data_IF_264796272409
#
_entry.id   IF_264796272409
#
_cell.length_a   1.000
_cell.length_b   1.000
_cell.length_c   1.000
_cell.angle_alpha   90.00
_cell.angle_beta   90.00
_cell.angle_gamma   90.00
#
_symmetry.space_group_name_H-M   'P 1'
#
loop_
_entity.id
_entity.type
_entity.pdbx_description
1 polymer ?
#
# COMPACT_ATOMS: atom_id res chain seq x y z
N UNK A 1 -0.87 28.58 20.65
CA UNK A 1 0.35 28.71 19.22
C UNK A 1 -0.15 28.19 17.79
N UNK A 2 0.19 29.53 16.74
CA UNK A 2 -0.34 29.61 15.76
C UNK A 2 0.44 29.00 14.76
N UNK A 3 0.19 27.80 14.11
CA UNK A 3 0.92 26.94 13.00
C UNK A 3 0.97 27.22 12.05
N UNK A 4 2.18 28.27 11.75
CA UNK A 4 2.48 28.76 10.17
C UNK A 4 2.39 27.39 9.47
N UNK A 5 2.01 27.81 7.91
CA UNK A 5 1.84 26.46 6.96
C UNK A 5 3.08 26.28 6.65
N UNK A 6 4.09 25.07 6.34
CA UNK A 6 5.20 25.12 5.85
C UNK A 6 4.75 25.29 4.62
N UNK A 7 6.09 26.60 3.62
CA UNK A 7 6.52 26.00 2.24
C UNK A 7 6.47 24.84 1.58
N UNK A 8 5.83 24.72 0.54
CA UNK A 8 6.51 23.70 -0.29
C UNK A 8 8.11 22.99 -0.47
N UNK A 9 8.63 24.06 -0.21
CA UNK A 9 10.02 24.19 -1.01
C UNK A 9 10.58 23.49 0.72
N UNK A 10 10.55 23.92 1.51
CA UNK A 10 10.82 24.07 3.01
C UNK A 10 10.23 21.98 3.34
N UNK A 11 9.14 21.74 2.78
CA UNK A 11 8.75 20.25 3.18
C UNK A 11 9.22 19.44 1.93
N UNK A 12 10.18 19.73 0.98
CA UNK A 12 10.50 18.92 -0.41
C UNK A 12 12.03 19.39 0.14
N UNK A 13 12.49 19.91 1.09
CA UNK A 13 14.23 19.94 1.75
C UNK A 13 13.80 18.49 2.83
N UNK A 14 12.98 18.56 3.43
CA UNK A 14 12.77 18.08 4.79
C UNK A 14 13.15 16.65 4.08
N UNK A 15 12.44 16.66 3.39
CA UNK A 15 11.82 14.99 2.84
C UNK A 15 13.11 14.36 2.15
N UNK A 16 14.43 15.92 1.31
CA UNK A 16 15.57 15.10 0.73
C UNK A 16 16.81 14.59 2.00
N UNK A 17 16.23 14.99 3.01
CA UNK A 17 17.70 14.60 3.94
C UNK A 17 18.06 12.80 4.63
N UNK A 18 17.13 12.35 3.65
CA UNK A 18 17.74 10.88 3.87
C UNK A 18 17.89 9.99 3.36
N UNK A 19 18.24 10.17 2.00
CA UNK A 19 18.46 9.41 0.48
C UNK A 19 19.91 9.13 1.09
N UNK A 20 21.09 9.84 1.39
CA UNK A 20 22.64 9.73 1.90
C UNK A 20 23.09 9.70 3.04
N UNK A 21 21.63 8.67 3.64
CA UNK A 21 22.12 8.59 5.51
C UNK A 21 21.99 7.23 5.45
N UNK A 22 22.68 6.57 6.97
CA UNK A 22 22.33 5.62 7.80
C UNK A 22 20.65 6.04 7.62
N UNK A 23 20.00 4.62 7.53
CA UNK A 23 19.09 4.58 8.74
C UNK A 23 18.96 4.43 10.21
N UNK A 24 17.89 5.50 10.85
CA UNK A 24 18.27 5.08 12.18
C UNK A 24 18.00 3.53 12.54
N UNK A 25 19.10 3.24 13.50
CA UNK A 25 18.81 2.02 14.09
C UNK A 25 19.89 1.17 13.75
N UNK A 26 20.60 1.26 12.29
CA UNK A 26 21.70 0.31 11.59
C UNK A 26 22.63 0.11 12.41
N UNK A 27 23.08 -1.16 13.02
CA UNK A 27 23.23 -1.89 13.72
C UNK A 27 25.39 -1.73 12.79
N UNK A 28 25.23 -1.85 11.86
CA UNK A 28 26.36 -2.25 11.10
C UNK A 28 27.47 -0.67 11.17
N UNK A 29 28.62 -1.50 11.00
CA UNK A 29 29.61 -0.42 10.76
C UNK A 29 29.43 0.78 9.62
N UNK A 30 29.98 1.58 10.83
CA UNK A 30 29.79 3.31 9.51
C UNK A 30 31.28 3.66 9.87
N UNK A 31 32.47 4.10 8.81
CA UNK A 31 33.70 4.68 9.07
C UNK A 31 33.43 5.69 9.64
N UNK A 32 34.29 6.17 10.60
CA UNK A 32 34.24 7.51 11.05
C UNK A 32 34.08 8.39 12.06
N UNK A 33 32.46 7.26 12.15
CA UNK A 33 31.56 8.12 12.76
C UNK A 33 32.03 7.99 14.34
N UNK A 34 32.25 7.28 15.20
CA UNK A 34 33.12 7.56 16.08
C UNK A 34 33.94 8.83 16.79
N UNK A 35 34.48 9.82 15.76
CA UNK A 35 35.07 10.37 15.45
C UNK A 35 34.17 11.62 15.49
N UNK A 36 33.02 11.27 15.33
CA UNK A 36 32.19 12.93 14.70
C UNK A 36 31.25 12.62 16.04
N UNK A 37 31.10 14.59 16.57
CA UNK A 37 29.87 14.60 17.81
C UNK A 37 29.27 16.33 17.24
N UNK A 38 28.64 16.06 17.79
CA UNK A 38 27.58 17.28 18.03
C UNK A 38 26.48 17.58 16.61
N UNK A 39 26.56 16.56 15.81
CA UNK A 39 25.55 17.10 14.67
C UNK A 39 24.36 15.21 15.33
N UNK A 40 23.09 15.29 14.54
CA UNK A 40 22.64 14.17 14.67
C UNK A 40 23.04 13.42 13.70
N UNK A 41 22.67 12.06 14.00
CA UNK A 41 23.12 10.86 13.62
C UNK A 41 23.10 10.47 11.87
N UNK A 42 22.10 10.97 11.74
CA UNK A 42 21.55 11.01 10.21
C UNK A 42 23.08 11.91 8.95
N UNK A 43 23.10 13.07 9.91
CA UNK A 43 23.58 14.48 9.28
C UNK A 43 25.14 13.51 9.23
N UNK A 44 25.51 13.23 10.46
CA UNK A 44 27.15 12.71 10.41
C UNK A 44 27.47 11.82 9.07
N UNK A 45 26.36 10.82 8.99
CA UNK A 45 26.24 9.72 8.16
C UNK A 45 26.33 10.00 7.21
N UNK A 46 25.49 11.18 6.52
CA UNK A 46 25.54 11.38 5.12
C UNK A 46 26.52 12.32 4.58
N UNK A 47 27.59 13.41 5.57
CA UNK A 47 28.53 14.00 5.59
C UNK A 47 29.80 12.86 5.14
N UNK A 48 29.67 11.61 6.10
CA UNK A 48 30.74 10.68 5.99
C UNK A 48 30.57 10.06 4.82
N UNK A 49 29.65 9.30 4.44
CA UNK A 49 29.59 8.91 3.14
C UNK A 49 29.52 9.83 1.79
N UNK A 50 29.22 11.04 2.03
CA UNK A 50 29.86 12.12 0.67
C UNK A 50 31.58 11.88 1.37
N UNK A 51 32.23 12.48 1.95
CA UNK A 51 33.43 12.32 2.12
C UNK A 51 34.05 10.96 1.40
N UNK A 52 33.56 9.77 1.59
CA UNK A 52 34.08 8.60 1.07
C UNK A 52 34.08 8.21 -0.44
N UNK A 53 32.43 8.84 -0.43
CA UNK A 53 32.59 8.90 -2.43
C UNK A 53 33.76 9.53 -2.78
N UNK A 54 33.78 11.42 -2.39
CA UNK A 54 34.77 11.95 -2.81
C UNK A 54 36.24 11.47 -2.89
N UNK A 55 36.75 10.48 -1.91
CA UNK A 55 37.79 10.14 -1.64
C UNK A 55 37.83 8.93 -2.46
N UNK A 56 36.73 8.48 -2.98
CA UNK A 56 36.88 7.31 -3.92
C UNK A 56 36.87 5.81 -3.30
N UNK A 57 36.90 5.69 -1.77
CA UNK A 57 37.08 4.85 -1.04
C UNK A 57 36.01 4.01 -0.89
N UNK A 58 34.92 4.39 -1.30
CA UNK A 58 33.86 4.05 -1.25
C UNK A 58 33.36 3.96 -2.94
N UNK A 59 33.32 2.85 -4.01
CA UNK A 59 32.58 2.44 -5.04
C UNK A 59 31.18 3.12 -5.38
N UNK A 60 30.23 2.22 -4.55
CA UNK A 60 28.84 3.03 -4.29
C UNK A 60 28.75 4.19 -3.08
N UNK A 61 27.50 4.84 -3.45
CA UNK A 61 27.02 5.12 -2.10
C UNK A 61 25.98 4.74 -1.65
N UNK A 62 25.36 4.92 -0.02
CA UNK A 62 24.40 4.73 0.46
C UNK A 62 22.78 4.82 -0.68
N UNK A 63 22.18 3.56 -0.76
CA UNK A 63 20.80 3.78 -1.89
C UNK A 63 20.81 5.62 -2.07
N UNK A 64 20.65 5.40 -3.63
CA UNK A 64 20.58 5.98 -4.28
C UNK A 64 19.10 5.95 -5.19
N UNK A 65 18.15 6.39 -5.48
CA UNK A 65 16.76 5.95 -6.00
C UNK A 65 17.05 6.60 -7.88
N UNK A 66 18.09 6.93 -8.08
CA UNK A 66 18.46 7.25 -9.58
C UNK A 66 20.23 6.71 -9.83
N UNK A 67 20.28 6.32 -9.09
CA UNK A 67 22.03 5.71 -9.95
C UNK A 67 22.07 4.14 -10.94
N UNK A 68 20.62 4.11 -11.65
CA UNK A 68 20.43 2.93 -12.22
C UNK A 68 20.45 3.71 -13.95
N UNK A 69 21.33 4.64 -13.92
CA UNK A 69 21.78 5.27 -15.14
C UNK A 69 23.06 5.03 -15.04
N UNK A 70 24.07 4.42 -15.35
CA UNK A 70 25.35 4.28 -15.98
C UNK A 70 25.43 4.93 -17.11
N UNK A 71 26.13 6.05 -17.16
CA UNK A 71 26.42 6.47 -18.20
C UNK A 71 27.00 5.68 -19.74
N UNK A 72 26.20 4.87 -20.20
CA UNK A 72 26.24 4.48 -21.45
C UNK A 72 26.16 5.46 -22.55
N UNK A 73 27.38 6.04 -23.10
CA UNK A 73 27.66 6.93 -23.87
C UNK A 73 26.45 6.60 -24.88
N UNK A 74 25.43 7.69 -25.64
CA UNK A 74 24.63 7.64 -26.36
C UNK A 74 25.17 7.27 -27.67
N UNK A 75 24.88 6.18 -28.32
CA UNK A 75 25.54 5.96 -29.96
C UNK A 75 24.75 6.70 -30.74
N UNK A 76 24.70 7.39 -31.95
CA UNK A 76 24.04 8.21 -32.55
C UNK A 76 22.74 7.77 -33.59
N UNK A 77 22.84 6.05 -32.70
CA UNK A 77 21.37 5.27 -33.64
C UNK A 77 20.37 5.58 -32.33
N UNK A 78 20.51 6.15 -31.17
CA UNK A 78 19.11 6.29 -30.00
C UNK A 78 18.35 7.45 -30.57
N UNK A 79 18.66 8.28 -31.44
CA UNK A 79 18.28 9.55 -31.62
C UNK A 79 16.75 9.39 -32.03
N UNK A 80 16.31 7.65 -32.92
CA UNK A 80 14.68 8.28 -33.68
C UNK A 80 14.21 7.43 -32.57
N UNK A 81 14.80 6.36 -31.43
CA UNK A 81 13.65 5.81 -30.66
C UNK A 81 12.95 7.10 -29.68
N UNK A 82 13.13 8.04 -29.92
CA UNK A 82 13.16 9.28 -28.50
C UNK A 82 11.50 9.91 -29.02
N UNK A 83 10.52 9.32 -30.18
CA UNK A 83 9.24 10.35 -30.47
C UNK A 83 8.25 9.23 -29.96
N UNK A 84 9.32 8.00 -29.04
CA UNK A 84 7.81 7.22 -27.93
C UNK A 84 8.16 7.80 -26.14
N UNK A 85 8.40 9.13 -26.32
CA UNK A 85 8.72 9.99 -25.13
C UNK A 85 7.55 10.22 -24.29
N UNK A 86 6.44 9.92 -24.69
CA UNK A 86 5.27 9.73 -23.55
C UNK A 86 4.77 8.86 -22.70
N UNK A 87 5.97 7.58 -22.99
CA UNK A 87 6.06 6.71 -21.94
C UNK A 87 7.01 6.87 -20.32
N UNK A 88 7.06 8.51 -20.31
CA UNK A 88 7.26 8.81 -19.31
C UNK A 88 6.09 9.21 -18.00
N UNK A 89 5.26 9.40 -18.55
CA UNK A 89 3.66 9.15 -17.89
C UNK A 89 3.62 7.85 -17.25
N UNK A 90 4.22 7.77 -16.12
CA UNK A 90 3.44 6.94 -14.39
C UNK A 90 4.67 5.54 -14.42
N UNK A 91 5.38 5.95 -14.54
CA UNK A 91 6.50 4.89 -13.35
C UNK A 91 5.98 6.07 -12.17
N UNK A 92 5.33 5.05 -11.39
CA UNK A 92 5.09 5.42 -9.74
C UNK A 92 6.38 5.93 -8.93
N UNK A 93 7.05 7.01 -8.78
CA UNK A 93 7.46 7.72 -8.11
C UNK A 93 7.34 7.15 -6.42
N UNK A 94 7.72 6.31 -5.47
CA UNK A 94 6.98 6.52 -4.21
C UNK A 94 7.88 7.85 -3.40
N UNK A 95 6.62 8.66 -2.97
CA UNK A 95 7.38 9.67 -2.07
C UNK A 95 8.00 9.61 -1.40
N UNK A 96 8.82 10.44 -0.90
CA UNK A 96 10.06 10.40 0.02
C UNK A 96 9.31 10.15 1.63
N UNK A 97 9.77 8.92 2.17
CA UNK A 97 9.64 8.92 3.80
C UNK A 97 10.22 9.03 4.22
N UNK A 98 9.45 9.55 5.58
CA UNK A 98 10.17 10.65 6.92
C UNK A 98 10.81 9.23 7.49
N UNK A 99 11.94 9.71 7.53
CA UNK A 99 12.97 8.54 9.28
C UNK A 99 13.07 8.60 10.53
N UNK A 100 12.00 7.94 10.64
CA UNK A 100 11.39 7.35 12.26
C UNK A 100 10.11 7.03 12.37
N UNK A 101 9.61 7.33 11.06
CA UNK A 101 7.76 6.88 10.69
C UNK A 101 8.29 5.08 10.76
N UNK A 102 6.91 4.96 12.11
CA UNK A 102 7.21 3.33 12.35
C UNK A 102 5.51 2.93 12.25
N UNK A 103 5.03 3.77 11.50
CA UNK A 103 3.98 3.62 11.19
C UNK A 103 3.72 2.75 9.63
N UNK A 104 2.60 2.65 9.01
CA UNK A 104 2.21 1.45 7.83
C UNK A 104 2.72 2.13 6.72
N UNK A 105 3.77 0.85 6.03
CA UNK A 105 4.14 1.45 4.52
C UNK A 105 3.59 0.71 3.83
N UNK A 106 2.65 0.87 2.74
CA UNK A 106 2.31 -0.25 1.10
C UNK A 106 3.43 -0.78 1.20
N UNK A 107 2.46 -1.98 0.84
CA UNK A 107 3.42 -2.99 0.03
C UNK A 107 4.96 -3.85 0.19
N UNK A 108 5.36 -2.64 1.70
CA UNK A 108 6.55 -2.99 2.20
C UNK A 108 6.66 -4.21 2.70
N UNK A 109 5.92 -4.85 3.52
CA UNK A 109 5.21 -5.74 4.49
C UNK A 109 5.40 -7.31 4.18
N UNK A 110 5.71 -7.91 2.97
CA UNK A 110 5.68 -8.75 2.31
C UNK A 110 7.09 -9.26 1.96
N UNK A 111 8.23 -8.05 1.68
CA UNK A 111 9.55 -8.03 1.12
C UNK A 111 10.61 -8.24 2.04
N UNK A 112 11.35 -9.24 1.60
CA UNK A 112 12.70 -9.50 2.24
C UNK A 112 13.28 -9.82 1.48
N UNK A 113 15.03 -9.54 1.86
CA UNK A 113 16.53 -9.55 1.52
C UNK A 113 16.89 -8.28 0.27
N UNK A 114 16.12 -7.13 0.66
CA UNK A 114 15.98 -5.90 -0.10
C UNK A 114 16.76 -4.82 0.85
N UNK A 115 17.29 -4.32 0.59
CA UNK A 115 17.52 -2.66 1.34
C UNK A 115 16.29 -2.30 1.69
N UNK A 116 15.87 -1.40 2.87
CA UNK A 116 14.61 -1.33 3.23
C UNK A 116 14.33 -0.45 2.37
N UNK A 117 15.00 0.82 1.61
CA UNK A 117 14.82 1.85 0.88
C UNK A 117 14.14 1.13 -0.19
N UNK A 118 14.91 0.45 -0.80
CA UNK A 118 14.49 -0.65 -2.36
C UNK A 118 13.33 -1.39 -1.72
N UNK A 119 13.06 -1.79 -0.86
CA UNK A 119 11.83 -2.85 -0.67
C UNK A 119 10.82 -1.86 -0.44
N UNK A 120 10.78 -0.44 0.08
CA UNK A 120 9.90 0.58 0.01
C UNK A 120 9.17 1.04 -1.31
N UNK A 121 10.12 0.94 -2.18
CA UNK A 121 10.42 1.83 -3.63
C UNK A 121 9.38 0.73 -4.03
N UNK A 122 9.94 -0.19 -4.68
CA UNK A 122 9.44 -1.87 -5.12
C UNK A 122 7.96 -1.93 -5.02
N UNK A 123 7.54 -1.52 -3.24
CA UNK A 123 5.97 -2.12 -3.14
C UNK A 123 6.01 -1.22 -3.26
N UNK A 124 5.60 0.31 -3.01
CA UNK A 124 5.07 1.55 -3.36
C UNK A 124 4.71 1.38 -4.74
N UNK A 125 5.60 1.19 -5.92
CA UNK A 125 4.99 0.70 -6.98
C UNK A 125 3.81 -0.70 -7.37
N UNK A 126 4.08 -1.41 -6.83
CA UNK A 126 3.51 -2.54 -6.53
C UNK A 126 2.36 -2.14 -5.93
N UNK A 127 2.26 -1.45 -4.85
CA UNK A 127 1.13 -1.23 -4.58
C UNK A 127 0.12 -0.10 -6.00
N UNK A 128 1.08 1.04 -6.18
CA UNK A 128 0.27 1.72 -7.11
C UNK A 128 -0.15 1.46 -8.19
N UNK A 129 0.25 0.08 -8.62
CA UNK A 129 -0.44 -0.49 -10.15
C UNK A 129 -1.59 -1.39 -9.70
N UNK A 130 -1.56 -1.87 -8.31
CA UNK A 130 -2.60 -2.79 -7.86
C UNK A 130 -4.02 -1.79 -7.23
N UNK A 131 -3.62 -0.28 -7.07
CA UNK A 131 -4.88 0.13 -6.76
C UNK A 131 -5.11 0.99 -8.08
N UNK A 132 -4.70 1.05 -8.98
CA UNK A 132 -4.79 1.40 -10.64
C UNK A 132 -5.68 0.13 -11.26
N UNK A 133 -5.27 -1.07 -11.05
CA UNK A 133 -6.49 -1.80 -11.33
C UNK A 133 -7.85 -2.15 -10.97
N UNK A 134 -7.73 -2.04 -9.52
CA UNK A 134 -8.91 -1.96 -8.22
C UNK A 134 -9.46 -0.41 -8.88
N UNK A 135 -9.24 0.32 -9.16
CA UNK A 135 -9.94 1.39 -9.55
C UNK A 135 -10.38 1.34 -11.10
N UNK A 136 -9.52 0.68 -11.86
CA UNK A 136 -9.99 0.67 -13.05
C UNK A 136 -11.27 -0.75 -13.36
N UNK A 137 -11.33 -1.53 -12.30
CA UNK A 137 -12.52 -2.41 -12.30
C UNK A 137 -13.84 -2.37 -11.87
N UNK A 138 -13.14 -1.10 -10.38
CA UNK A 138 -14.54 -0.60 -9.99
C UNK A 138 -15.24 0.68 -10.99
N UNK A 139 -14.53 0.91 -11.87
CA UNK A 139 -15.20 2.04 -12.66
C UNK A 139 -15.45 1.55 -14.29
N UNK A 140 -15.18 0.27 -14.42
CA UNK A 140 -15.57 -0.30 -15.43
C UNK A 140 -17.35 -1.03 -14.51
N UNK A 141 -17.07 -1.82 -13.17
CA UNK A 141 -18.28 -2.32 -12.89
C UNK A 141 -19.48 -1.12 -13.01
N UNK A 142 -18.98 -0.11 -12.68
CA UNK A 142 -19.92 1.35 -12.71
C UNK A 142 -20.40 1.54 -13.84
N UNK A 143 -19.96 1.63 -14.99
CA UNK A 143 -20.21 1.70 -16.01
C UNK A 143 -21.50 1.03 -16.44
N UNK A 144 -21.04 -0.40 -16.24
CA UNK A 144 -21.63 -1.51 -16.60
C UNK A 144 -23.17 -1.50 -15.51
N UNK A 145 -23.40 -1.32 -14.35
CA UNK A 145 -24.21 -1.29 -13.39
C UNK A 145 -25.13 0.12 -14.11
N UNK A 146 -24.80 1.58 -14.69
CA UNK A 146 -25.08 2.53 -15.46
C UNK A 146 -25.82 2.12 -16.71
N UNK A 147 -25.31 1.21 -17.17
CA UNK A 147 -25.62 0.75 -18.86
C UNK A 147 -26.91 -0.13 -18.58
N UNK A 148 -27.24 -1.26 -17.81
CA UNK A 148 -27.93 -2.06 -17.48
C UNK A 148 -29.16 -1.39 -16.42
N UNK A 149 -28.95 -0.09 -15.74
CA UNK A 149 -29.97 0.07 -15.05
C UNK A 149 -31.25 0.54 -15.86
N UNK A 150 -32.64 0.14 -15.90
CA UNK A 150 -34.02 0.47 -16.70
C UNK A 150 -34.30 1.88 -16.52
N UNK A 151 -33.76 2.35 -15.20
CA UNK A 151 -34.17 3.89 -15.24
C UNK A 151 -33.18 4.84 -15.86
N UNK A 152 -31.73 4.64 -16.30
CA UNK A 152 -30.98 4.87 -16.93
C UNK A 152 -31.30 4.85 -18.82
N UNK A 153 -31.97 3.77 -18.88
CA UNK A 153 -32.13 3.29 -20.55
C UNK A 153 -33.80 4.84 -20.63
N UNK A 154 -34.43 5.08 -19.84
CA UNK A 154 -35.43 5.99 -20.01
C UNK A 154 -34.84 7.53 -20.42
N UNK A 155 -33.77 7.85 -19.09
CA UNK A 155 -33.04 8.94 -19.85
C UNK A 155 -32.55 9.53 -20.76
N UNK A 156 -32.12 8.11 -21.00
CA UNK A 156 -31.32 8.29 -22.68
C UNK A 156 -31.83 8.82 -24.20
N UNK A 157 -33.03 8.57 -23.97
CA UNK A 157 -34.41 8.76 -25.05
C UNK A 157 -34.43 10.57 -25.19
N UNK A 158 -34.34 11.40 -24.11
CA UNK A 158 -34.63 12.81 -24.29
C UNK A 158 -33.16 13.40 -25.14
N UNK A 159 -33.70 14.63 -26.15
CA UNK A 159 -32.64 15.38 -26.59
C UNK A 159 -32.10 16.54 -25.46
N UNK A 160 -33.17 17.08 -24.57
CA UNK A 160 -33.11 18.25 -24.20
C UNK A 160 -32.80 17.93 -22.23
N UNK A 161 -31.78 16.77 -22.15
CA UNK A 161 -31.53 16.20 -20.45
C UNK A 161 -30.34 17.23 -20.37
N UNK A 162 -30.63 18.41 -20.11
CA UNK A 162 -29.59 19.34 -18.70
C UNK A 162 -28.69 17.91 -18.40
N UNK A 163 -27.51 18.01 -17.85
CA UNK A 163 -26.68 17.25 -17.18
C UNK A 163 -26.85 17.00 -16.09
N UNK A 164 -27.67 16.00 -15.74
CA UNK A 164 -28.33 15.73 -14.38
C UNK A 164 -27.32 15.20 -13.88
N UNK A 165 -26.06 15.91 -13.21
CA UNK A 165 -25.08 14.78 -12.43
C UNK A 165 -26.01 14.30 -11.34
N UNK A 166 -26.21 13.26 -11.48
CA UNK A 166 -26.68 12.20 -10.47
C UNK A 166 -25.75 12.21 -9.41
N UNK A 167 -25.50 12.94 -8.23
CA UNK A 167 -24.79 12.57 -7.06
C UNK A 167 -25.26 11.45 -6.39
N UNK A 168 -24.67 10.13 -6.96
CA UNK A 168 -24.33 8.92 -6.37
C UNK A 168 -23.70 9.19 -5.43
N UNK A 169 -24.81 9.75 -3.65
CA UNK A 169 -23.63 10.38 -3.06
C UNK A 169 -22.26 9.36 -2.38
N UNK A 170 -21.30 9.96 -2.19
CA UNK A 170 -20.25 9.92 -1.77
C UNK A 170 -20.02 8.44 -1.30
N UNK A 171 -19.48 7.75 -1.74
CA UNK A 171 -19.14 6.71 -1.25
C UNK A 171 -18.40 6.31 -0.33
N UNK A 172 -19.22 6.38 1.30
CA UNK A 172 -18.95 5.73 2.51
C UNK A 172 -17.63 4.21 2.29
N UNK A 173 -17.84 3.65 0.85
CA UNK A 173 -16.57 2.49 1.17
C UNK A 173 -16.18 2.73 0.23
N UNK A 174 -14.95 4.15 0.48
CA UNK A 174 -14.05 4.39 0.36
C UNK A 174 -12.71 3.42 1.11
N UNK A 175 -13.13 1.97 0.84
CA UNK A 175 -12.08 1.09 1.39
C UNK A 175 -10.74 1.47 1.43
N UNK A 176 -10.40 2.58 1.96
CA UNK A 176 -9.21 3.04 2.01
C UNK A 176 -8.37 1.95 2.76
N UNK A 177 -7.37 1.25 1.96
CA UNK A 177 -6.35 0.36 2.21
C UNK A 177 -7.56 -1.02 2.52
N UNK A 178 -7.74 -1.94 1.30
CA UNK A 178 -7.75 -3.30 1.64
C UNK A 178 -6.28 -3.99 1.84
N UNK A 179 -5.46 -3.69 3.06
CA UNK A 179 -4.39 -5.09 3.67
C UNK A 179 -5.10 -5.69 4.47
N UNK A 180 -6.03 -6.46 4.27
CA UNK A 180 -6.20 -7.70 5.14
C UNK A 180 -5.57 -8.19 5.73
N UNK A 181 -4.82 -8.13 7.32
CA UNK A 181 -4.08 -8.38 7.96
C UNK A 181 -4.68 -9.99 7.82
N UNK A 182 -3.96 -10.57 7.32
CA UNK A 182 -4.53 -12.67 6.99
C UNK A 182 -3.28 -13.52 7.45
N UNK A 183 -3.90 -14.53 7.91
CA UNK A 183 -2.69 -15.76 7.79
C UNK A 183 -1.32 -15.72 7.15
N UNK A 184 -1.72 -15.66 5.97
CA UNK A 184 -0.52 -15.29 4.68
C UNK A 184 0.44 -14.28 4.89
N UNK A 185 0.06 -13.09 5.53
CA UNK A 185 0.69 -12.23 5.57
C UNK A 185 0.76 -11.52 6.83
N UNK A 186 0.70 -11.98 7.64
CA UNK A 186 1.18 -12.10 9.21
C UNK A 186 2.05 -10.21 9.07
N UNK A 187 1.38 -9.41 10.53
CA UNK A 187 1.93 -8.18 10.90
C UNK A 187 3.70 -8.64 10.88
N UNK A 188 5.04 -7.91 10.93
CA UNK A 188 6.10 -7.30 11.42
C UNK A 188 6.66 -7.66 12.60
N UNK A 189 7.57 -8.15 13.05
CA UNK A 189 8.15 -8.05 14.09
C UNK A 189 7.93 -6.81 14.80
N UNK A 190 8.06 -6.61 16.16
CA UNK A 190 7.97 -5.09 16.54
C UNK A 190 6.61 -4.58 16.42
N UNK A 191 5.60 -5.55 15.76
CA UNK A 191 4.37 -4.29 15.78
C UNK A 191 3.54 -4.57 17.36
N UNK A 192 2.83 -3.84 17.44
CA UNK A 192 2.67 -3.02 18.72
C UNK A 192 1.25 -3.42 19.33
N UNK A 193 0.10 -3.41 17.77
CA UNK A 193 -1.15 -3.54 17.79
C UNK A 193 -1.62 -5.04 18.31
N UNK A 194 -3.07 -5.20 18.57
CA UNK A 194 -3.62 -6.47 18.88
C UNK A 194 -3.45 -7.68 17.93
N UNK A 195 -2.97 -8.64 18.46
CA UNK A 195 -3.09 -10.12 17.31
C UNK A 195 -4.16 -11.09 18.29
N UNK A 196 -4.98 -11.39 17.55
CA UNK A 196 -6.09 -12.49 18.56
C UNK A 196 -5.39 -13.75 18.73
N UNK A 197 -5.20 -14.26 20.12
CA UNK A 197 -4.69 -15.52 20.79
C UNK A 197 -3.44 -15.69 20.04
N UNK A 198 -1.97 -14.58 19.32
CA UNK A 198 -0.72 -14.80 19.89
C UNK A 198 -0.06 -14.55 20.50
N UNK A 199 -0.24 -13.82 21.83
CA UNK A 199 -0.01 -13.84 23.24
C UNK A 199 0.55 -15.05 23.22
N UNK A 200 -0.49 -15.87 23.37
CA UNK A 200 -0.35 -17.20 23.91
C UNK A 200 0.71 -18.05 23.35
N UNK A 201 0.42 -18.07 21.68
CA UNK A 201 1.74 -19.12 21.22
C UNK A 201 3.07 -18.40 21.20
N UNK A 202 2.99 -17.23 21.44
CA UNK A 202 4.70 -16.49 21.87
C UNK A 202 4.73 -17.39 23.32
N UNK A 203 3.94 -16.72 24.21
CA UNK A 203 4.46 -18.06 25.75
C UNK A 203 4.73 -19.44 25.08
N UNK A 204 4.55 -20.20 24.01
CA UNK A 204 4.89 -21.28 23.93
C UNK A 204 6.04 -21.41 23.22
N UNK A 205 6.79 -20.04 23.36
CA UNK A 205 8.23 -20.10 22.37
C UNK A 205 8.56 -20.20 21.00
N UNK A 206 7.11 -19.63 20.09
CA UNK A 206 7.21 -19.76 18.91
C UNK A 206 7.52 -18.15 18.55
N UNK A 207 8.07 -18.06 17.22
CA UNK A 207 8.08 -17.34 16.80
C UNK A 207 7.14 -16.06 16.69
N UNK A 208 7.45 -15.13 16.61
CA UNK A 208 6.29 -13.97 16.39
C UNK A 208 5.54 -14.19 15.26
N UNK A 209 5.97 -14.61 13.97
CA UNK A 209 5.71 -14.17 12.72
C UNK A 209 4.90 -15.83 12.43
N UNK A 210 5.16 -16.81 13.29
CA UNK A 210 4.73 -18.15 13.64
C UNK A 210 3.19 -17.68 14.32
N UNK A 211 3.66 -17.36 15.25
CA UNK A 211 2.38 -16.70 16.70
C UNK A 211 1.11 -16.30 16.07
N UNK A 212 1.32 -14.95 14.96
CA UNK A 212 0.22 -14.42 14.69
C UNK A 212 -0.18 -14.69 13.71
N UNK A 213 0.00 -15.95 12.32
CA UNK A 213 -0.15 -16.04 11.66
C UNK A 213 -1.12 -17.09 12.07
N UNK A 214 -0.92 -18.03 12.93
CA UNK A 214 -1.65 -19.27 14.13
C UNK A 214 -2.70 -18.34 14.55
N UNK A 215 -2.46 -17.50 15.42
CA UNK A 215 -3.41 -16.69 15.79
C UNK A 215 -4.65 -15.89 14.78
N UNK A 216 -4.29 -14.82 13.81
CA UNK A 216 -5.03 -15.13 12.64
C UNK A 216 -5.89 -15.88 11.51
N UNK A 217 -4.99 -17.41 11.57
CA UNK A 217 -6.02 -18.86 11.10
C UNK A 217 -7.21 -18.90 12.00
N UNK A 218 -6.96 -18.80 13.12
CA UNK A 218 -8.22 -19.18 14.22
C UNK A 218 -9.25 -17.86 14.11
N UNK A 219 -9.22 -16.89 14.06
CA UNK A 219 -9.59 -15.65 13.84
C UNK A 219 -11.10 -16.04 12.31
N UNK A 220 -9.76 -16.38 11.28
CA UNK A 220 -10.48 -16.38 9.77
C UNK A 220 -11.50 -17.85 9.90
N UNK A 221 -10.75 -19.08 10.72
CA UNK A 221 -11.98 -20.12 10.73
C UNK A 221 -13.21 -20.02 11.74
N UNK A 222 -13.10 -19.24 12.38
CA UNK A 222 -14.50 -18.88 13.93
C UNK A 222 -15.44 -17.74 12.53
N UNK A 223 -14.62 -16.62 11.55
CA UNK A 223 -15.75 -15.94 10.66
C UNK A 223 -16.53 -16.69 9.54
N UNK A 224 -15.75 -18.17 9.27
CA UNK A 224 -16.23 -18.58 8.32
C UNK A 224 -17.07 -19.29 8.46
N UNK A 225 -17.11 -19.98 10.17
CA UNK A 225 -18.40 -21.15 10.84
C UNK A 225 -19.31 -19.83 11.31
N UNK A 226 -18.90 -19.01 11.21
CA UNK A 226 -20.04 -17.54 11.68
C UNK A 226 -21.01 -17.19 10.31
N UNK A 227 -20.43 -17.00 9.36
CA UNK A 227 -20.71 -17.04 7.92
C UNK A 227 -21.82 -18.51 7.45
N UNK A 228 -20.80 -19.58 7.40
CA UNK A 228 -21.73 -20.76 7.20
C UNK A 228 -22.94 -20.58 7.81
N UNK A 229 -22.75 -20.67 9.14
CA UNK A 229 -24.02 -20.11 10.11
C UNK A 229 -25.21 -19.76 10.07
N UNK A 230 -24.48 -18.20 9.26
CA UNK A 230 -25.80 -17.20 8.91
C UNK A 230 -25.94 -17.78 7.20
N UNK A 231 -25.49 -18.17 6.48
CA UNK A 231 -26.14 -18.77 5.20
C UNK A 231 -26.88 -19.76 5.22
N UNK A 232 -26.89 -20.98 6.03
CA UNK A 232 -27.48 -21.80 6.58
C UNK A 232 -28.89 -21.78 7.10
N UNK A 233 -28.90 -20.47 8.23
CA UNK A 233 -30.13 -19.81 8.82
C UNK A 233 -30.88 -19.59 7.56
N UNK A 234 -29.93 -18.68 6.49
CA UNK A 234 -30.74 -18.07 5.34
C UNK A 234 -31.57 -18.96 4.46
N UNK A 235 -30.46 -20.19 4.17
CA UNK A 235 -31.41 -20.84 3.95
C UNK A 235 -32.57 -21.66 4.28
N UNK A 236 -32.97 -21.87 5.75
CA UNK A 236 -33.61 -22.36 6.29
C UNK A 236 -34.80 -21.70 6.21
N UNK A 237 -34.47 -20.53 6.58
CA UNK A 237 -35.90 -19.22 5.66
C UNK A 237 -36.12 -19.34 4.77
N UNK A 238 -35.20 -19.59 3.55
CA UNK A 238 -35.75 -19.40 2.59
C UNK A 238 -36.51 -20.91 2.17
N UNK A 239 -36.13 -22.04 2.77
CA UNK A 239 -37.35 -23.18 2.65
C UNK A 239 -38.58 -23.30 3.42
N UNK A 240 -38.44 -22.52 4.37
CA UNK A 240 -39.47 -22.64 5.40
C UNK A 240 -40.50 -21.33 3.99
N UNK A 241 -40.14 -20.58 3.88
CA UNK A 241 -40.72 -19.26 3.26
C UNK A 241 -41.39 -19.85 1.49
N UNK A 242 -40.88 -20.95 1.65
CA UNK A 242 -41.35 -21.72 0.17
C UNK A 242 -42.26 -22.63 0.70
N UNK A 243 -41.77 -23.77 1.70
CA UNK A 243 -42.80 -24.49 2.13
C UNK A 243 -44.21 -23.88 3.11
N UNK A 244 -44.02 -22.21 3.00
CA UNK A 244 -45.86 -21.38 3.19
C UNK A 244 -46.52 -21.17 1.56
N UNK A 245 -45.84 -21.05 1.24
CA UNK A 245 -46.86 -21.14 -0.54
C UNK A 245 -47.65 -22.24 -0.90
N UNK A 246 -48.63 -21.96 -1.15
CA UNK A 246 -49.53 -23.22 -1.73
C UNK A 246 -49.48 -23.25 -3.56
N UNK A 247 -50.12 -24.61 -4.00
CA UNK A 247 -49.56 -24.45 -5.35
C UNK A 247 -49.84 -23.28 -6.05
N UNK A 248 -50.82 -22.17 -5.96
CA UNK A 248 -50.85 -20.69 -6.46
C UNK A 248 -49.67 -19.79 -5.90
N UNK A 249 -48.92 -19.96 -5.74
CA UNK A 249 -47.98 -19.25 -4.96
C UNK A 249 -48.29 -18.16 -4.06
N UNK A 250 -49.78 -18.77 -3.16
CA UNK A 250 -50.06 -17.89 -2.01
C UNK A 250 -49.45 -18.16 -0.27
N UNK A 251 -48.69 -17.28 0.12
CA UNK A 251 -48.65 -17.47 1.86
C UNK A 251 -49.78 -17.91 2.34
N UNK A 252 -49.42 -19.36 2.79
CA UNK A 252 -50.26 -19.99 4.10
C UNK A 252 -50.79 -19.12 5.46
N UNK A 253 -51.68 -18.11 5.20
CA UNK A 253 -51.78 -17.32 6.89
C UNK A 253 -52.24 -18.80 8.05
#
# INVERSE_FOLDING_TARGET
MVFDAMCEEQRKQFFRQSYGAHLPGYTGHCPTLKFRVGKRFGANTEDIMKELLEKKILKTGPYRPSSGREAELPTLQDKEIRRDWNNEARSYKAPPYILGYTGYIPGFNSRFGLSFMKAVEVGAQEWHETQMKLRAQRDAMRAHAERTDPRNLLSRARADNVDIEIDHGHDKDRRTYDYHVSPERPPIVGYTGHIPGAKGEVALSKRYAQAARKGLERVQREREERLSRTSDMDAVQRVLDNAYLDEMGHTRA
#
